data_IF_919944700169
#
_entry.id   IF_919944700169
#
_cell.length_a   1.000
_cell.length_b   1.000
_cell.length_c   1.000
_cell.angle_alpha   90.00
_cell.angle_beta   90.00
_cell.angle_gamma   90.00
#
_symmetry.space_group_name_H-M   'P 1'
#
loop_
_entity.id
_entity.type
_entity.pdbx_description
1 polymer ?
#
# COMPACT_ATOMS: atom_id res chain seq x y z
N UNK A 1 -11.45 12.16 18.54
CA UNK A 1 -11.14 13.03 17.53
C UNK A 1 -11.51 11.38 16.67
N UNK A 2 -12.80 11.41 15.27
CA UNK A 2 -12.45 10.52 14.49
C UNK A 2 -12.25 10.77 13.25
N UNK A 3 -10.67 11.09 12.89
CA UNK A 3 -10.00 11.22 11.83
C UNK A 3 -10.84 9.65 10.85
N UNK A 4 -11.92 10.28 9.66
CA UNK A 4 -12.02 8.90 9.45
C UNK A 4 -11.45 9.62 7.63
N UNK A 5 -10.78 8.88 7.15
CA UNK A 5 -9.61 9.32 6.11
C UNK A 5 -8.66 10.22 6.04
N UNK A 6 -7.37 9.81 5.59
CA UNK A 6 -6.79 10.74 5.38
C UNK A 6 -5.59 10.15 4.30
N UNK A 7 -6.01 9.55 3.45
CA UNK A 7 -5.45 9.05 2.36
C UNK A 7 -5.85 10.20 1.16
N UNK A 8 -4.31 10.27 0.56
CA UNK A 8 -3.86 11.05 -0.51
C UNK A 8 -3.88 9.72 -1.48
N UNK A 9 -4.52 9.23 -2.27
CA UNK A 9 -4.61 8.27 -3.27
C UNK A 9 -4.45 8.80 -4.59
N UNK A 10 -3.18 8.72 -5.33
CA UNK A 10 -2.52 9.61 -6.34
C UNK A 10 -2.53 7.74 -7.58
N UNK A 11 -3.31 7.39 -7.97
CA UNK A 11 -3.34 6.63 -9.47
C UNK A 11 -2.75 7.04 -10.77
N UNK A 12 -1.83 6.77 -11.11
CA UNK A 12 -1.34 7.41 -12.30
C UNK A 12 -1.84 6.47 -13.46
N UNK A 13 -2.13 7.56 -15.07
CA UNK A 13 -2.94 7.03 -15.58
C UNK A 13 -2.11 5.68 -16.48
N UNK A 14 -0.54 5.38 -16.58
CA UNK A 14 -0.38 3.37 -16.46
C UNK A 14 -0.77 2.75 -15.85
N UNK A 15 -1.72 2.76 -14.41
CA UNK A 15 -2.23 1.96 -14.30
C UNK A 15 -3.18 0.77 -15.03
N UNK A 16 -3.21 -0.23 -14.81
CA UNK A 16 -4.25 -0.91 -15.76
C UNK A 16 -5.84 -0.30 -14.48
N UNK A 17 -7.00 -0.21 -15.47
CA UNK A 17 -7.74 0.67 -15.09
C UNK A 17 -9.04 -0.46 -13.61
N UNK A 18 -8.62 -1.93 -14.33
CA UNK A 18 -9.38 -2.73 -13.39
C UNK A 18 -9.19 -3.07 -12.39
N UNK A 19 -7.35 -3.28 -11.97
CA UNK A 19 -7.05 -2.95 -10.57
C UNK A 19 -7.27 -1.71 -10.06
N UNK A 20 -7.23 -0.58 -10.75
CA UNK A 20 -7.50 0.84 -10.20
C UNK A 20 -8.94 0.78 -9.71
N UNK A 21 -9.54 0.10 -10.03
CA UNK A 21 -10.89 0.14 -9.49
C UNK A 21 -11.19 -0.69 -8.35
N UNK A 22 -10.64 -1.71 -8.35
CA UNK A 22 -10.35 -2.28 -6.94
C UNK A 22 -9.40 -1.92 -5.55
N UNK A 23 -8.20 -1.07 -6.01
CA UNK A 23 -7.56 -0.45 -5.39
C UNK A 23 -8.17 1.20 -4.61
N UNK A 24 -9.27 1.21 -5.31
CA UNK A 24 -10.12 2.48 -4.76
C UNK A 24 -11.05 1.90 -4.08
N UNK A 25 -11.80 0.66 -4.22
CA UNK A 25 -12.72 0.41 -3.22
C UNK A 25 -12.08 -0.24 -1.81
N UNK A 26 -11.14 -0.93 -2.01
CA UNK A 26 -9.77 -0.68 -0.80
C UNK A 26 -9.21 0.21 0.26
N UNK A 27 -9.06 1.02 -0.92
CA UNK A 27 -8.63 2.37 -0.37
C UNK A 27 -10.01 3.11 0.53
N UNK A 28 -10.65 2.95 0.23
CA UNK A 28 -12.54 3.62 0.69
C UNK A 28 -12.56 2.91 1.97
N UNK A 29 -12.33 1.23 1.56
CA UNK A 29 -12.65 0.20 3.17
C UNK A 29 -11.76 0.57 3.96
N UNK A 30 -10.04 1.13 3.72
CA UNK A 30 -9.38 1.57 5.02
C UNK A 30 -10.05 2.72 5.48
N UNK A 31 -10.38 3.47 4.70
CA UNK A 31 -10.16 5.06 5.36
C UNK A 31 -11.75 4.95 6.35
N UNK A 32 -12.43 4.15 6.20
CA UNK A 32 -13.59 4.07 7.37
C UNK A 32 -13.19 2.73 8.14
N UNK A 33 -12.22 1.61 8.07
CA UNK A 33 -12.02 0.88 9.06
C UNK A 33 -10.76 1.25 9.73
N UNK A 34 -9.55 1.57 9.14
CA UNK A 34 -8.45 1.88 9.65
C UNK A 34 -8.50 3.58 10.36
N UNK A 35 -7.42 3.77 11.50
CA UNK A 35 -7.19 5.07 12.69
C UNK A 35 -6.23 5.00 11.39
N UNK A 36 -6.51 6.83 10.79
CA UNK A 36 -5.03 7.50 10.00
C UNK A 36 -4.72 8.61 10.26
N UNK A 37 -4.24 8.88 11.35
CA UNK A 37 -3.88 9.95 12.35
C UNK A 37 -3.15 10.89 11.86
N UNK A 38 -1.93 10.71 10.62
CA UNK A 38 -1.46 11.15 10.02
C UNK A 38 -1.25 11.11 8.47
N UNK A 39 -1.46 12.39 7.75
CA UNK A 39 -1.75 12.12 5.83
C UNK A 39 -0.59 10.99 6.01
N UNK A 40 -1.73 9.87 4.47
CA UNK A 40 -0.63 9.22 3.92
C UNK A 40 -1.14 9.47 2.29
N UNK A 41 0.14 8.98 1.71
CA UNK A 41 0.09 9.68 0.26
C UNK A 41 0.40 7.75 -0.21
N UNK A 42 -0.46 7.51 -1.36
CA UNK A 42 -0.59 6.23 -2.09
C UNK A 42 0.05 6.28 -3.34
N UNK A 43 0.88 6.46 -3.75
CA UNK A 43 0.85 6.65 -4.93
C UNK A 43 1.17 5.27 -5.92
N UNK A 44 0.48 4.92 -6.98
CA UNK A 44 0.00 3.71 -7.77
C UNK A 44 0.53 4.13 -9.05
N UNK A 45 1.75 3.10 -9.72
CA UNK A 45 1.94 3.26 -10.81
C UNK A 45 2.22 1.66 -11.95
N UNK A 46 1.67 1.96 -12.88
CA UNK A 46 2.14 0.17 -14.05
C UNK A 46 3.27 0.28 -14.18
N UNK A 47 4.11 0.47 -13.71
CA UNK A 47 5.95 -0.15 -13.84
C UNK A 47 5.87 -1.35 -13.17
N UNK A 48 6.51 -2.36 -13.44
CA UNK A 48 7.19 -3.61 -13.38
C UNK A 48 7.58 -3.64 -12.21
N UNK A 49 7.86 -2.48 -11.55
CA UNK A 49 9.06 -2.08 -10.75
C UNK A 49 8.99 -1.21 -10.18
N UNK A 50 9.53 -0.55 -8.67
CA UNK A 50 10.22 0.39 -8.50
C UNK A 50 11.26 0.32 -7.88
N UNK A 51 11.92 2.09 -7.21
CA UNK A 51 13.19 1.91 -6.85
C UNK A 51 12.83 2.20 -5.21
N UNK A 52 13.84 1.22 -4.53
CA UNK A 52 14.08 1.39 -3.07
C UNK A 52 15.26 1.79 -2.43
N UNK A 53 15.31 2.73 -1.48
CA UNK A 53 16.28 3.45 -0.64
C UNK A 53 17.97 3.04 -1.51
N UNK A 54 17.48 1.55 -1.41
CA UNK A 54 19.25 0.71 -1.03
C UNK A 54 19.23 0.10 -2.55
N UNK A 55 18.18 1.08 -3.66
CA UNK A 55 18.12 0.42 -4.88
C UNK A 55 17.86 -0.27 -5.42
N UNK A 56 16.98 -0.76 -4.74
CA UNK A 56 16.72 -2.85 -5.10
C UNK A 56 15.40 -2.41 -5.80
N UNK A 57 15.16 -3.45 -6.96
CA UNK A 57 13.73 -3.64 -7.84
C UNK A 57 12.72 -4.13 -6.57
N UNK A 58 11.25 -3.36 -6.22
CA UNK A 58 10.68 -4.24 -4.97
C UNK A 58 9.07 -3.65 -5.98
N UNK A 59 7.87 -4.35 -5.58
CA UNK A 59 6.71 -4.01 -5.85
C UNK A 59 6.17 -2.67 -5.37
N UNK A 60 6.50 -2.90 -4.14
CA UNK A 60 6.42 -1.73 -2.64
C UNK A 60 7.11 -1.10 -1.92
N UNK A 61 6.81 0.04 -1.58
CA UNK A 61 7.59 0.79 -0.64
C UNK A 61 7.21 1.53 0.30
N UNK A 62 7.34 1.68 1.67
CA UNK A 62 6.97 2.59 2.63
C UNK A 62 7.86 3.71 2.87
N UNK A 63 7.37 5.29 2.94
CA UNK A 63 8.88 6.36 3.43
C UNK A 63 8.07 6.88 4.29
N UNK A 64 8.53 6.90 5.72
CA UNK A 64 8.05 8.14 6.75
C UNK A 64 8.94 9.10 6.72
N UNK A 65 8.38 10.22 7.22
CA UNK A 65 9.79 11.50 7.56
C UNK A 65 9.91 10.71 9.38
N UNK A 66 11.33 11.77 9.33
CA UNK A 66 11.43 11.78 10.53
C UNK A 66 10.56 13.05 11.63
N UNK A 67 9.89 14.20 10.88
CA UNK A 67 8.87 14.98 11.73
C UNK A 67 7.57 14.56 11.53
N UNK A 68 7.15 14.19 12.11
CA UNK A 68 5.39 13.38 12.23
C UNK A 68 4.76 14.34 12.02
N UNK A 69 4.93 15.89 11.27
CA UNK A 69 4.18 16.92 11.05
C UNK A 69 3.90 16.63 9.32
N UNK A 70 4.91 15.82 8.77
CA UNK A 70 4.95 15.70 7.45
C UNK A 70 4.26 14.53 6.89
N UNK A 71 3.71 14.26 5.88
CA UNK A 71 2.83 13.23 5.12
C UNK A 71 4.16 11.73 5.28
N UNK A 72 3.78 10.81 5.32
CA UNK A 72 3.89 9.76 4.87
C UNK A 72 3.91 9.29 3.62
N UNK A 73 4.61 8.35 2.67
CA UNK A 73 4.24 7.86 1.28
C UNK A 73 4.35 7.36 1.29
N UNK A 74 3.72 6.04 0.61
CA UNK A 74 3.70 4.83 -0.18
C UNK A 74 3.66 4.43 -1.69
N UNK A 75 4.24 3.70 -2.42
CA UNK A 75 4.36 3.58 -3.66
C UNK A 75 3.86 2.37 -3.97
N UNK A 76 3.23 1.90 -4.76
CA UNK A 76 2.60 1.02 -4.99
C UNK A 76 2.98 0.58 -6.92
N UNK A 77 3.66 -0.71 -7.29
CA UNK A 77 3.63 -0.94 -8.60
C UNK A 77 3.11 -2.00 -8.94
N UNK A 78 1.76 -1.58 -10.34
CA UNK A 78 1.25 -2.94 -10.62
C UNK A 78 0.87 -3.45 -11.77
N UNK A 79 2.77 -3.10 -12.54
CA UNK A 79 2.87 -3.57 -13.36
C UNK A 79 3.36 -5.11 -14.17
N UNK A 80 3.24 -5.96 -12.71
CA UNK A 80 3.43 -7.56 -12.36
C UNK A 80 1.84 -8.21 -12.58
N UNK A 81 0.53 -7.21 -12.62
CA UNK A 81 -0.83 -7.72 -12.50
C UNK A 81 -1.20 -8.68 -13.35
N UNK A 82 -0.45 -8.53 -15.01
CA UNK A 82 -1.24 -9.26 -16.15
C UNK A 82 -0.15 -10.73 -15.98
N UNK A 83 0.73 -10.41 -15.57
CA UNK A 83 1.37 -11.66 -15.30
C UNK A 83 0.93 -12.55 -14.10
N UNK A 84 0.74 -12.32 -13.36
CA UNK A 84 -0.09 -12.91 -12.10
C UNK A 84 -1.59 -13.42 -12.21
N UNK A 85 -2.32 -12.26 -13.02
CA UNK A 85 -3.49 -12.77 -13.59
C UNK A 85 -3.71 -14.21 -14.18
N UNK A 86 -2.46 -14.38 -15.07
CA UNK A 86 -2.30 -15.91 -15.72
C UNK A 86 -2.24 -16.83 -14.88
N UNK A 87 -2.04 -16.63 -13.38
CA UNK A 87 -2.31 -17.54 -12.27
C UNK A 87 -3.37 -17.61 -11.79
N UNK A 88 -4.66 -16.65 -11.54
CA UNK A 88 -5.73 -16.23 -11.54
C UNK A 88 -5.63 -15.22 -11.25
N UNK A 89 -7.10 -14.49 -11.66
CA UNK A 89 -7.53 -12.57 -11.49
C UNK A 89 -7.44 -12.64 -10.01
N UNK A 90 -8.30 -13.36 -9.24
CA UNK A 90 -8.37 -12.89 -7.67
C UNK A 90 -6.84 -12.61 -7.29
N UNK A 91 -6.01 -13.83 -6.88
CA UNK A 91 -4.78 -13.70 -6.84
C UNK A 91 -4.06 -12.95 -7.07
N UNK A 92 -4.30 -12.07 -8.16
CA UNK A 92 -3.35 -11.11 -9.04
C UNK A 92 -4.29 -9.71 -7.78
N UNK A 93 -5.45 -9.51 -8.00
CA UNK A 93 -5.92 -8.74 -6.95
C UNK A 93 -5.50 -8.85 -5.95
N UNK A 94 -5.53 -9.38 -4.95
CA UNK A 94 -5.16 -9.48 -3.44
C UNK A 94 -3.37 -9.68 -3.29
N UNK A 95 -3.09 -9.86 -4.43
CA UNK A 95 -1.44 -9.78 -4.59
C UNK A 95 -1.35 -8.01 -4.18
N UNK A 96 -1.71 -7.32 -5.06
CA UNK A 96 -1.95 -6.04 -5.14
C UNK A 96 -2.20 -5.39 -3.98
N UNK A 97 -3.37 -5.73 -3.02
CA UNK A 97 -3.97 -5.07 -2.03
C UNK A 97 -3.15 -5.49 -0.82
N UNK A 98 -2.50 -7.09 -0.86
CA UNK A 98 -1.62 -7.29 0.55
C UNK A 98 -0.20 -6.73 0.55
N UNK A 99 0.06 -5.87 -0.43
CA UNK A 99 1.27 -4.69 -1.02
C UNK A 99 0.81 -3.65 -0.37
N UNK A 100 -0.50 -3.57 -0.12
CA UNK A 100 -1.12 -1.73 -0.12
C UNK A 100 -1.15 -2.14 1.56
N UNK A 101 -1.72 -3.45 1.94
CA UNK A 101 -1.55 -4.12 3.74
C UNK A 101 -0.58 -3.45 4.41
N UNK A 102 0.59 -4.37 3.23
CA UNK A 102 1.80 -4.64 4.13
C UNK A 102 2.48 -3.20 4.28
N UNK A 103 2.46 -2.02 3.56
CA UNK A 103 3.20 -0.59 3.76
C UNK A 103 2.09 -0.29 4.84
N UNK A 104 1.43 -0.19 4.85
CA UNK A 104 -0.16 0.24 5.71
C UNK A 104 0.43 0.01 6.89
N UNK A 105 1.14 -1.57 7.69
CA UNK A 105 1.66 -1.40 8.91
C UNK A 105 2.88 -1.24 9.23
N UNK A 106 3.86 -1.09 8.21
CA UNK A 106 4.85 0.19 8.30
C UNK A 106 4.03 1.26 8.80
N UNK A 107 3.48 2.17 8.33
CA UNK A 107 2.56 3.03 8.33
C UNK A 107 2.30 2.88 10.65
N UNK A 108 1.55 2.17 10.75
CA UNK A 108 1.03 1.86 11.69
C UNK A 108 2.45 1.79 12.88
N UNK A 109 3.25 0.76 12.57
CA UNK A 109 4.91 0.68 13.05
C UNK A 109 5.69 1.88 13.67
N UNK A 110 5.40 2.62 12.67
CA UNK A 110 6.20 4.23 12.44
C UNK A 110 5.52 4.98 13.31
N UNK A 111 3.85 5.20 13.18
CA UNK A 111 3.03 5.79 14.13
C UNK A 111 3.51 5.59 15.91
N UNK A 112 3.83 4.16 16.10
CA UNK A 112 4.32 3.26 17.63
C UNK A 112 5.47 3.73 17.58
N UNK A 113 6.87 4.59 16.73
CA UNK A 113 7.71 4.23 17.07
C UNK A 113 8.77 2.86 17.24
N UNK A 114 8.01 1.79 16.48
CA UNK A 114 8.18 0.25 16.43
C UNK A 114 9.30 0.38 15.48
N UNK A 115 10.61 -0.41 15.65
CA UNK A 115 11.62 -0.81 14.50
C UNK A 115 10.12 -1.78 13.27
N UNK A 116 10.60 -1.57 12.14
CA UNK A 116 9.90 -2.37 10.60
C UNK A 116 10.18 -3.56 10.41
N UNK A 117 9.69 -4.29 10.92
CA UNK A 117 9.88 -5.48 10.82
C UNK A 117 9.54 -6.85 9.92
N UNK A 118 9.81 -6.56 8.51
CA UNK A 118 9.48 -7.60 7.65
C UNK A 118 8.51 -8.73 7.71
N UNK A 119 9.08 -9.59 8.61
CA UNK A 119 8.37 -10.90 8.76
C UNK A 119 7.09 -11.00 9.68
N UNK A 120 6.77 -9.71 10.65
CA UNK A 120 6.01 -9.03 11.75
C UNK A 120 4.47 -8.80 10.39
N UNK A 121 5.15 -7.67 10.04
CA UNK A 121 4.36 -7.27 8.55
C UNK A 121 3.59 -8.06 7.54
N UNK A 122 4.48 -9.22 6.91
CA UNK A 122 3.82 -10.29 6.08
C UNK A 122 2.66 -10.55 6.82
N UNK A 123 2.82 -11.26 7.96
CA UNK A 123 1.73 -12.15 8.42
C UNK A 123 0.25 -10.75 8.84
N UNK A 124 0.50 -9.85 9.12
CA UNK A 124 -0.58 -8.78 9.52
C UNK A 124 -0.97 -8.39 8.20
N UNK A 125 -0.47 -8.77 6.81
CA UNK A 125 -0.70 -7.89 5.52
C UNK A 125 -1.43 -8.71 5.44
N UNK A 126 -1.21 -10.01 4.79
CA UNK A 126 -2.42 -11.47 4.98
C UNK A 126 -3.48 -11.20 5.36
N UNK A 127 -3.43 -11.02 7.12
CA UNK A 127 -4.99 -10.67 7.56
C UNK A 127 -5.67 -9.88 7.13
N UNK A 128 -4.86 -8.80 6.94
CA UNK A 128 -6.07 -7.40 6.18
C UNK A 128 -6.49 -7.60 5.10
N UNK A 129 -6.12 -8.54 4.37
CA UNK A 129 -6.72 -8.48 2.77
C UNK A 129 -7.43 -10.09 2.97
N UNK A 130 -7.52 -10.63 3.68
CA UNK A 130 -8.52 -11.78 4.10
C UNK A 130 -9.69 -11.68 4.77
N UNK A 131 -9.68 -10.48 5.21
CA UNK A 131 -11.63 -10.07 5.82
C UNK A 131 -12.45 -9.29 4.52
#
# INVERSE_FOLDING_TARGET
MKIIGNINLDIRPSVNRFIAKEIKKYVAWLEVNHSLPKELRIIVTGVSFIRSIDHEHVISTFWAPFDKEEACYMKISTGDFWELEKWGKDSAIYSTLNSISHELIHYHQWLEDKELHGNETDKKATLLTNE
#
